data_IF_477495044896
#
_entry.id   IF_477495044896
#
_cell.length_a   1.000
_cell.length_b   1.000
_cell.length_c   1.000
_cell.angle_alpha   90.00
_cell.angle_beta   90.00
_cell.angle_gamma   90.00
#
_symmetry.space_group_name_H-M   'P 1'
#
loop_
_entity.id
_entity.type
_entity.pdbx_description
1 polymer ?
#
# COMPACT_ATOMS: atom_id res chain seq x y z
N UNK A 1 -21.23 -27.34 -1.72
CA UNK A 1 -20.76 -26.22 -1.47
C UNK A 1 -19.49 -25.71 -1.62
N UNK A 2 -18.21 -26.64 -1.34
CA UNK A 2 -16.80 -26.83 -1.45
C UNK A 2 -16.35 -26.09 -3.03
N UNK A 3 -17.10 -27.07 -3.90
CA UNK A 3 -16.50 -26.92 -5.40
C UNK A 3 -16.80 -25.35 -5.80
N UNK A 4 -18.29 -25.01 -5.77
CA UNK A 4 -18.52 -23.54 -5.64
C UNK A 4 -17.40 -22.43 -5.26
N UNK A 5 -17.21 -22.60 -3.63
CA UNK A 5 -15.99 -21.99 -3.43
C UNK A 5 -15.04 -22.01 -3.58
N UNK A 6 -14.26 -22.97 -3.87
CA UNK A 6 -13.07 -23.12 -4.57
C UNK A 6 -13.28 -22.66 -6.06
N UNK A 7 -14.03 -22.32 -6.85
CA UNK A 7 -14.24 -22.04 -8.50
C UNK A 7 -14.37 -20.46 -8.45
N UNK A 8 -15.09 -19.85 -7.20
CA UNK A 8 -15.06 -18.31 -6.64
C UNK A 8 -14.07 -17.67 -6.44
N UNK A 9 -13.10 -18.56 -5.71
CA UNK A 9 -11.79 -18.18 -5.10
C UNK A 9 -10.87 -17.89 -5.94
N UNK A 10 -11.00 -19.25 -7.48
CA UNK A 10 -10.28 -18.88 -8.15
C UNK A 10 -10.40 -17.98 -8.83
N UNK A 11 -11.46 -17.51 -9.67
CA UNK A 11 -12.18 -16.64 -10.45
C UNK A 11 -11.59 -14.90 -9.37
N UNK A 12 -11.64 -15.25 -8.37
CA UNK A 12 -11.23 -13.55 -7.51
C UNK A 12 -9.86 -13.79 -7.49
N UNK A 13 -9.47 -14.82 -7.57
CA UNK A 13 -7.42 -14.52 -7.82
C UNK A 13 -6.92 -14.51 -9.12
N UNK A 14 -7.96 -15.20 -10.47
CA UNK A 14 -8.12 -14.44 -11.76
C UNK A 14 -8.17 -13.17 -11.89
N UNK A 15 -9.35 -12.46 -11.32
CA UNK A 15 -9.34 -11.42 -11.44
C UNK A 15 -8.15 -10.37 -11.06
N UNK A 16 -7.98 -10.73 -9.41
CA UNK A 16 -7.46 -10.20 -8.51
C UNK A 16 -5.44 -9.87 -9.22
N UNK A 17 -5.24 -11.12 -9.83
CA UNK A 17 -3.70 -11.24 -10.46
C UNK A 17 -4.07 -10.63 -12.05
N UNK A 18 -5.06 -10.43 -12.18
CA UNK A 18 -5.05 -9.36 -13.41
C UNK A 18 -4.83 -10.39 -14.44
N UNK A 19 -4.70 -11.78 -14.35
CA UNK A 19 -4.51 -12.75 -15.08
C UNK A 19 -4.56 -13.23 -16.62
N UNK A 20 -5.70 -12.10 -17.29
CA UNK A 20 -6.62 -12.37 -18.02
C UNK A 20 -5.26 -10.72 -19.09
N UNK A 21 -4.62 -10.41 -18.64
CA UNK A 21 -3.37 -9.27 -19.09
C UNK A 21 -2.44 -10.08 -20.09
N UNK A 22 -2.09 -9.39 -21.19
CA UNK A 22 -1.33 -10.05 -21.92
C UNK A 22 0.34 -10.19 -21.21
N UNK A 23 1.16 -10.63 -21.37
CA UNK A 23 2.76 -11.01 -20.23
C UNK A 23 3.10 -9.66 -20.26
N UNK A 24 3.34 -8.95 -21.38
CA UNK A 24 4.27 -7.81 -21.38
C UNK A 24 3.96 -6.52 -20.72
N UNK A 25 2.13 -6.52 -20.68
CA UNK A 25 1.49 -5.66 -19.79
C UNK A 25 1.40 -5.75 -18.58
N UNK A 26 1.31 -7.20 -18.33
CA UNK A 26 2.05 -7.25 -16.92
C UNK A 26 3.19 -7.02 -16.12
N UNK A 27 4.16 -7.17 -17.25
CA UNK A 27 5.52 -7.01 -16.63
C UNK A 27 5.86 -5.54 -16.27
N UNK A 28 4.47 -4.53 -17.41
CA UNK A 28 5.03 -3.17 -17.57
C UNK A 28 3.98 -2.78 -15.90
N UNK A 29 2.84 -3.24 -15.69
CA UNK A 29 2.32 -2.77 -14.68
C UNK A 29 2.79 -3.42 -13.19
N UNK A 30 3.20 -4.59 -13.12
CA UNK A 30 4.39 -5.00 -12.03
C UNK A 30 5.80 -4.93 -11.45
N UNK A 31 6.12 -4.32 -12.84
CA UNK A 31 7.70 -3.38 -12.96
C UNK A 31 7.59 -2.25 -12.90
N UNK A 32 7.00 -1.44 -13.52
CA UNK A 32 7.28 -0.12 -13.81
C UNK A 32 6.15 0.75 -12.69
N UNK A 33 4.58 -0.21 -12.92
CA UNK A 33 4.04 0.98 -12.24
C UNK A 33 3.73 0.75 -10.71
N UNK A 34 4.19 -0.85 -10.37
CA UNK A 34 4.21 -0.76 -9.13
C UNK A 34 5.30 -0.02 -8.49
N UNK A 35 6.58 0.47 -8.83
CA UNK A 35 7.72 1.23 -8.24
C UNK A 35 7.27 2.77 -8.20
N UNK A 36 6.28 3.20 -9.37
CA UNK A 36 5.55 4.59 -9.54
C UNK A 36 4.80 4.44 -8.30
N UNK A 37 3.97 3.76 -7.74
CA UNK A 37 2.83 3.27 -6.60
C UNK A 37 3.68 3.59 -5.48
N UNK A 38 4.80 2.69 -5.02
CA UNK A 38 5.53 2.51 -4.06
C UNK A 38 5.88 4.10 -3.69
N UNK A 39 6.91 4.47 -4.87
CA UNK A 39 7.59 6.36 -4.93
C UNK A 39 6.38 6.90 -4.39
N UNK A 40 5.43 7.26 -4.82
CA UNK A 40 4.17 7.70 -4.82
C UNK A 40 3.71 7.66 -3.22
N UNK A 41 3.45 6.24 -2.85
CA UNK A 41 2.77 6.00 -1.54
C UNK A 41 3.85 6.40 -1.19
N UNK A 42 4.73 6.25 -0.63
CA UNK A 42 6.23 6.67 0.16
C UNK A 42 6.25 8.17 0.45
N UNK A 43 6.07 9.30 -0.71
CA UNK A 43 6.19 10.50 -0.63
C UNK A 43 5.17 10.95 0.10
N UNK A 44 3.76 10.71 -0.20
CA UNK A 44 2.43 10.88 0.72
C UNK A 44 2.72 10.71 2.21
N UNK A 45 3.46 9.10 2.29
CA UNK A 45 3.28 8.88 3.84
C UNK A 45 4.29 9.77 4.55
N UNK A 46 5.37 10.35 3.81
CA UNK A 46 6.62 11.06 3.89
C UNK A 46 6.19 12.75 4.70
N UNK A 47 4.83 12.79 3.37
CA UNK A 47 4.56 14.25 3.55
C UNK A 47 3.64 14.57 4.47
N UNK A 48 2.38 13.43 4.83
CA UNK A 48 2.21 13.10 6.02
C UNK A 48 2.60 13.32 7.33
N UNK A 49 3.73 12.59 7.48
CA UNK A 49 4.49 12.02 8.70
C UNK A 49 5.21 13.85 9.26
N UNK A 50 5.47 14.93 7.71
CA UNK A 50 6.23 16.01 7.96
C UNK A 50 5.53 16.91 8.37
N UNK A 51 3.78 17.34 8.30
CA UNK A 51 2.79 17.86 8.13
C UNK A 51 2.73 17.21 9.88
N UNK A 52 2.22 16.35 10.00
CA UNK A 52 1.90 15.88 11.42
C UNK A 52 3.60 16.33 12.32
N UNK A 53 4.53 15.87 12.11
CA UNK A 53 5.48 16.62 13.02
C UNK A 53 5.49 17.90 13.31
N UNK A 54 5.63 18.99 12.18
CA UNK A 54 5.56 20.26 12.36
C UNK A 54 4.03 20.94 12.92
N UNK A 55 2.86 20.45 12.44
CA UNK A 55 1.14 21.03 13.34
C UNK A 55 0.40 20.39 13.82
N UNK A 56 0.84 19.43 14.27
CA UNK A 56 -0.18 18.03 15.07
C UNK A 56 -0.75 18.93 16.04
N UNK A 57 -0.11 19.38 16.92
CA UNK A 57 -0.66 20.01 18.07
C UNK A 57 -2.04 20.89 17.57
N UNK A 58 -2.09 21.69 16.58
CA UNK A 58 -2.84 22.19 16.05
C UNK A 58 -3.85 21.75 14.94
N UNK A 59 -3.24 21.12 14.54
CA UNK A 59 -4.17 19.96 13.66
C UNK A 59 -5.27 18.95 14.58
N UNK A 60 -5.04 18.16 15.73
CA UNK A 60 -5.35 17.62 16.45
C UNK A 60 -6.74 18.00 17.29
N UNK A 61 -6.69 19.65 16.91
CA UNK A 61 -7.94 20.05 17.60
C UNK A 61 -8.92 20.80 16.60
N UNK A 62 -8.77 20.09 15.29
CA UNK A 62 -9.48 20.19 14.40
C UNK A 62 -10.51 18.92 14.55
N UNK A 63 -12.17 18.81 14.06
CA UNK A 63 -12.77 18.12 14.20
C UNK A 63 -12.16 16.84 13.58
N UNK A 64 -11.79 17.48 12.40
CA UNK A 64 -11.37 16.53 11.29
C UNK A 64 -10.55 15.16 11.68
N UNK A 65 -9.48 15.78 12.90
CA UNK A 65 -8.09 14.89 13.64
C UNK A 65 -8.50 14.58 14.56
N UNK A 66 -9.57 15.28 15.44
CA UNK A 66 -10.11 14.24 17.19
C UNK A 66 -9.94 12.84 17.54
N UNK A 67 -10.22 11.97 16.10
CA UNK A 67 -9.81 10.39 16.41
C UNK A 67 -8.54 10.32 16.33
N UNK A 68 -7.58 11.32 15.88
CA UNK A 68 -6.22 10.88 15.85
C UNK A 68 -5.78 11.23 16.95
N UNK A 69 -6.03 11.84 17.80
CA UNK A 69 -5.84 11.58 19.67
C UNK A 69 -5.75 9.98 19.83
N UNK A 70 -6.40 9.19 19.30
CA UNK A 70 -6.26 7.99 20.30
C UNK A 70 -5.41 7.33 19.56
N UNK A 71 -4.18 7.91 18.47
CA UNK A 71 -3.22 7.55 18.34
C UNK A 71 -2.25 8.71 18.96
N UNK A 72 -1.33 7.76 19.61
CA UNK A 72 -0.48 8.63 20.01
C UNK A 72 0.43 9.07 19.29
N UNK A 73 0.31 10.94 18.74
CA UNK A 73 0.81 11.12 17.56
C UNK A 73 1.92 11.25 17.17
N UNK A 74 3.13 10.96 18.36
CA UNK A 74 4.58 10.75 18.22
C UNK A 74 4.89 9.40 17.49
N UNK A 75 4.17 8.48 17.70
CA UNK A 75 4.39 7.21 17.35
C UNK A 75 3.72 7.06 15.78
N UNK A 76 2.36 7.82 15.80
CA UNK A 76 1.94 7.50 14.15
C UNK A 76 3.16 8.56 13.04
N UNK A 77 3.70 9.56 13.29
CA UNK A 77 5.17 10.48 12.83
C UNK A 77 6.02 9.46 12.80
N UNK A 78 6.76 8.76 13.24
CA UNK A 78 7.78 7.41 13.66
C UNK A 78 7.18 6.33 12.79
N UNK A 79 6.11 5.97 13.05
CA UNK A 79 5.61 4.87 11.94
C UNK A 79 5.33 4.89 10.39
N UNK A 80 5.24 6.53 9.88
CA UNK A 80 4.96 6.97 9.19
C UNK A 80 6.10 6.80 8.37
N UNK A 81 6.94 7.68 9.24
CA UNK A 81 8.60 8.26 8.45
C UNK A 81 9.88 6.77 8.88
N UNK A 82 9.42 5.94 9.57
CA UNK A 82 10.34 4.64 8.75
C UNK A 82 9.83 3.92 7.65
N UNK A 83 8.29 4.01 7.38
CA UNK A 83 8.02 3.30 6.70
C UNK A 83 8.00 4.08 5.37
N UNK A 84 7.67 4.94 5.10
CA UNK A 84 8.26 5.84 4.06
C UNK A 84 9.62 6.00 3.53
N UNK A 85 10.69 6.15 4.42
CA UNK A 85 11.81 5.97 4.24
C UNK A 85 12.63 4.44 3.75
N UNK A 86 11.86 3.28 4.50
CA UNK A 86 12.01 1.78 3.34
C UNK A 86 11.90 1.49 2.31
N UNK A 87 10.13 2.02 2.07
CA UNK A 87 9.60 1.89 1.04
C UNK A 87 10.45 2.78 -0.55
N UNK A 88 10.99 4.26 0.35
CA UNK A 88 11.37 4.57 -1.08
C UNK A 88 12.98 4.37 -1.40
N UNK A 89 13.76 3.74 -0.28
CA UNK A 89 15.07 3.17 -0.38
C UNK A 89 15.27 1.65 -0.86
N UNK A 90 13.58 0.98 -0.54
CA UNK A 90 13.74 -0.21 -1.00
C UNK A 90 13.34 0.06 -2.85
N UNK A 91 12.98 0.79 -3.08
CA UNK A 91 12.46 1.73 -4.23
C UNK A 91 13.65 1.95 -5.23
N UNK A 92 14.96 2.30 -4.57
CA UNK A 92 16.12 2.41 -5.18
C UNK A 92 16.70 0.85 -5.80
N UNK A 93 16.84 0.00 -4.71
CA UNK A 93 17.79 -1.37 -5.37
C UNK A 93 16.78 -2.10 -6.48
N UNK A 94 17.25 -2.46 -7.16
CA UNK A 94 17.09 -3.23 -8.52
C UNK A 94 16.87 -5.01 -8.17
N UNK A 95 16.92 -5.67 -6.89
CA UNK A 95 17.35 -7.24 -6.72
C UNK A 95 15.70 -7.93 -6.70
N UNK A 96 16.18 -9.21 -6.85
CA UNK A 96 14.58 -10.13 -7.04
C UNK A 96 14.62 -10.09 -5.06
N UNK A 97 15.02 -10.27 -4.64
CA UNK A 97 15.34 -9.91 -2.71
C UNK A 97 14.45 -8.50 -2.57
N UNK A 98 14.94 -7.63 -3.43
CA UNK A 98 14.60 -6.43 -2.90
C UNK A 98 13.10 -6.00 -3.64
N UNK A 99 12.51 -6.61 -4.71
CA UNK A 99 11.48 -6.75 -5.13
C UNK A 99 10.29 -7.26 -3.68
N UNK A 100 10.58 -8.19 -3.49
CA UNK A 100 9.92 -9.12 -2.46
C UNK A 100 9.84 -8.58 -1.34
N UNK A 101 10.75 -7.59 -0.55
CA UNK A 101 10.94 -7.10 0.26
C UNK A 101 9.93 -5.54 -0.01
N UNK A 102 9.97 -4.92 -1.36
CA UNK A 102 8.92 -4.06 -1.89
C UNK A 102 7.68 -4.28 -1.63
N UNK A 103 7.48 -5.73 -2.01
CA UNK A 103 6.40 -5.75 -2.20
C UNK A 103 5.52 -6.14 -0.59
N UNK A 104 6.19 -6.63 0.35
CA UNK A 104 5.90 -6.52 1.56
C UNK A 104 6.05 -5.31 1.87
N UNK A 105 6.32 -3.97 1.78
CA UNK A 105 7.17 -2.90 2.53
C UNK A 105 4.93 -2.28 1.95
N UNK A 106 4.44 -2.35 0.52
CA UNK A 106 3.70 -2.10 -0.07
C UNK A 106 2.35 -3.25 0.45
N UNK A 107 2.35 -3.87 1.09
CA UNK A 107 1.67 -4.65 1.82
C UNK A 107 1.40 -3.80 3.29
N UNK A 108 2.64 -3.78 4.03
CA UNK A 108 2.61 -2.97 5.46
C UNK A 108 2.35 -1.19 4.89
N UNK A 109 2.15 -0.80 3.95
CA UNK A 109 1.73 0.50 3.59
C UNK A 109 0.47 0.47 3.51
N UNK A 110 -0.14 -0.15 3.07
CA UNK A 110 -1.68 -0.70 2.63
C UNK A 110 -2.53 -0.75 3.65
N UNK A 111 -1.94 -1.22 4.88
CA UNK A 111 -2.67 -1.07 6.34
C UNK A 111 -2.58 0.05 7.14
N UNK A 112 -1.53 0.36 6.47
CA UNK A 112 -1.60 1.79 7.25
C UNK A 112 -2.31 2.81 6.91
N UNK A 113 -2.71 2.99 5.65
CA UNK A 113 -3.52 3.54 5.11
C UNK A 113 -4.80 3.22 5.06
N UNK A 114 -5.52 2.53 5.17
CA UNK A 114 -6.41 1.64 5.46
C UNK A 114 -6.79 1.94 6.88
N UNK A 115 -5.76 2.29 8.04
CA UNK A 115 -6.04 2.64 9.08
C UNK A 115 -5.82 4.25 9.54
N UNK A 116 -5.76 4.92 8.54
CA UNK A 116 -5.63 6.07 8.05
C UNK A 116 -7.29 6.53 7.74
N UNK A 117 -7.52 5.55 6.65
CA UNK A 117 -9.04 5.90 5.80
C UNK A 117 -9.85 5.42 7.11
N UNK A 118 -9.57 4.80 8.16
CA UNK A 118 -10.62 4.43 9.35
C UNK A 118 -10.70 5.43 10.06
N UNK A 119 -9.99 5.87 10.26
CA UNK A 119 -9.52 7.31 11.21
C UNK A 119 -10.53 8.51 11.00
N UNK A 120 -10.34 8.53 9.18
CA UNK A 120 -11.41 9.73 8.96
C UNK A 120 -12.65 9.10 8.90
N UNK A 121 -13.21 7.71 8.51
CA UNK A 121 -14.45 7.36 8.56
C UNK A 121 -15.11 7.48 9.80
N UNK A 122 -14.32 7.48 11.12
CA UNK A 122 -14.46 7.74 12.63
C UNK A 122 -14.79 8.99 12.96
N UNK A 123 -14.62 10.07 12.67
CA UNK A 123 -14.47 11.13 12.31
C UNK A 123 -15.37 11.65 12.03
N UNK A 124 -16.43 11.12 11.19
CA UNK A 124 -18.08 11.60 10.61
C UNK A 124 -18.80 12.05 11.63
N UNK A 125 -18.87 13.33 11.48
CA UNK A 125 -19.44 14.34 10.77
C UNK A 125 -18.24 15.75 10.37
N UNK A 126 -17.59 15.63 9.13
CA UNK A 126 -17.81 16.22 8.32
C UNK A 126 -16.80 15.17 7.04
N UNK A 127 -17.39 15.12 5.59
CA UNK A 127 -17.57 14.58 4.52
C UNK A 127 -16.06 15.23 4.09
N UNK A 128 -14.58 14.47 3.99
CA UNK A 128 -13.56 14.59 4.05
C UNK A 128 -12.86 13.86 2.60
N UNK A 129 -12.37 14.25 1.67
CA UNK A 129 -11.97 13.81 0.66
C UNK A 129 -10.77 12.75 1.07
N UNK A 130 -10.08 12.37 2.24
CA UNK A 130 -9.38 11.95 2.77
C UNK A 130 -9.98 10.28 2.67
N UNK A 131 -11.46 10.14 2.95
CA UNK A 131 -11.84 8.82 3.52
C UNK A 131 -12.05 8.00 1.95
N UNK A 132 -12.30 8.60 0.92
CA UNK A 132 -11.74 7.47 0.03
C UNK A 132 -10.66 7.55 -0.54
N UNK A 133 -9.70 9.19 -0.82
CA UNK A 133 -8.18 8.85 -1.42
C UNK A 133 -7.69 7.57 -0.53
N UNK A 134 -7.72 8.06 0.51
CA UNK A 134 -6.35 6.61 1.46
C UNK A 134 -7.18 5.31 0.89
N UNK A 135 -8.56 4.91 1.13
CA UNK A 135 -9.46 3.98 1.21
C UNK A 135 -8.77 2.84 -0.18
N UNK A 136 -8.82 3.98 -1.15
CA UNK A 136 -8.16 3.28 -3.04
C UNK A 136 -6.64 2.80 -3.03
N UNK A 137 -5.71 4.30 -2.36
CA UNK A 137 -4.72 3.89 -2.16
C UNK A 137 -4.35 2.56 -1.51
N UNK A 138 -5.07 2.61 -0.44
CA UNK A 138 -4.70 1.33 0.40
C UNK A 138 -5.04 -0.15 -0.31
N UNK A 139 -6.04 -0.03 -1.35
CA UNK A 139 -6.61 -1.44 -1.81
C UNK A 139 -5.43 -1.52 -3.29
N UNK A 140 -4.80 0.15 -3.84
CA UNK A 140 -3.86 -0.42 -4.52
C UNK A 140 -3.17 -0.78 -4.42
N UNK A 141 -2.28 -0.18 -2.67
CA UNK A 141 -0.95 -0.92 -2.55
C UNK A 141 -0.85 -2.25 -2.34
N UNK A 142 -2.20 -2.76 -1.75
CA UNK A 142 -1.97 -3.38 -1.89
C UNK A 142 -2.09 -4.85 -2.82
N UNK A 143 -2.80 -4.61 -3.82
CA UNK A 143 -3.09 -5.30 -5.13
C UNK A 143 -1.10 -5.06 -5.72
N UNK A 144 -0.49 -4.39 -5.70
CA UNK A 144 0.45 -3.88 -6.21
C UNK A 144 1.93 -4.78 -5.66
N UNK A 145 1.73 -4.83 -4.22
CA UNK A 145 2.47 -5.73 -3.13
C UNK A 145 2.65 -7.04 -3.56
N UNK A 146 0.95 -7.38 -3.56
CA UNK A 146 0.61 -9.16 -3.22
C UNK A 146 1.02 -9.40 -4.99
N UNK A 147 0.90 -8.69 -5.98
CA UNK A 147 1.06 -8.91 -7.26
C UNK A 147 2.34 -8.77 -7.81
N UNK A 148 3.44 -7.98 -7.53
CA UNK A 148 4.64 -7.96 -7.13
C UNK A 148 5.54 -8.71 -6.69
N UNK A 149 5.23 -9.49 -5.39
CA UNK A 149 5.74 -10.92 -5.01
C UNK A 149 4.99 -12.03 -5.65
N UNK A 150 4.08 -12.51 -6.16
CA UNK A 150 3.84 -13.28 -6.67
C UNK A 150 4.20 -13.45 -8.36
N UNK A 151 4.87 -12.39 -8.94
CA UNK A 151 5.16 -12.43 -10.28
C UNK A 151 6.90 -12.42 -10.11
N UNK A 152 7.57 -11.94 -9.06
CA UNK A 152 9.01 -12.31 -8.91
C UNK A 152 9.29 -13.78 -8.51
N UNK A 153 8.61 -13.97 -7.98
CA UNK A 153 8.36 -15.71 -7.25
C UNK A 153 8.51 -16.73 -9.26
N UNK A 154 7.39 -15.89 -9.64
CA UNK A 154 7.19 -16.96 -11.00
C UNK A 154 8.80 -16.51 -11.61
N UNK A 155 9.07 -15.80 -11.97
CA UNK A 155 10.51 -15.41 -12.65
C UNK A 155 11.57 -16.34 -12.06
N UNK A 156 10.90 -16.36 -10.98
CA UNK A 156 13.10 -17.10 -10.34
C UNK A 156 12.36 -18.68 -10.55
N UNK A 157 11.07 -19.31 -10.10
CA UNK A 157 10.99 -20.62 -10.54
C UNK A 157 11.05 -21.05 -12.45
N UNK A 158 10.91 -20.01 -13.12
CA UNK A 158 10.90 -20.05 -14.56
C UNK A 158 12.71 -20.42 -14.80
N UNK A 159 13.59 -19.37 -14.06
CA UNK A 159 15.16 -19.57 -14.03
C UNK A 159 15.54 -21.10 -13.39
N UNK A 160 15.35 -21.53 -12.43
CA UNK A 160 15.56 -22.45 -11.82
C UNK A 160 15.14 -23.64 -12.52
N UNK A 161 13.86 -23.94 -13.51
CA UNK A 161 13.92 -24.95 -14.51
C UNK A 161 14.94 -25.11 -15.44
N UNK A 162 15.36 -24.24 -15.83
CA UNK A 162 16.61 -24.29 -17.06
C UNK A 162 18.06 -24.72 -16.42
#
# INVERSE_FOLDING_TARGET
>A
MKKAFKWLHKALDWVVEFRFLPAWFQNFLFGTCTRVIEITSGLVMLGFAVVFALHGNEMLKEDLYEKFQHLHPNVLVVVLFIVSVSQLSAAVFQSSRSNIISGCLLIWASLIWFLIAGAFIAAYPPLSTGMTTYTVLAVVCALAGRNLIKHTQRVEEKKGGE
#
